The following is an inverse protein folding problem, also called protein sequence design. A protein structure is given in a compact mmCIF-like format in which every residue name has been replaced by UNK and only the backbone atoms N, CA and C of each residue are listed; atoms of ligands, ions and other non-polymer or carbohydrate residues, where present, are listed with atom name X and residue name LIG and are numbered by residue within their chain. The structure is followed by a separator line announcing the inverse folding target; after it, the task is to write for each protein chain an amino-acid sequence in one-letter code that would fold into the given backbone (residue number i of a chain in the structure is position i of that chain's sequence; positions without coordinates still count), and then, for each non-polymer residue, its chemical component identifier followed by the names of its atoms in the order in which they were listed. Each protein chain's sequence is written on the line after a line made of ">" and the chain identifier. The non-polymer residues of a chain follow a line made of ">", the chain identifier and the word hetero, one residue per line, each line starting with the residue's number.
data_IF_396055282672
#
_entry.id   IF_396055282672
#
_cell.length_a   1.000
_cell.length_b   1.000
_cell.length_c   1.000
_cell.angle_alpha   90.00
_cell.angle_beta   90.00
_cell.angle_gamma   90.00
#
_symmetry.space_group_name_H-M   'P 1'
#
loop_
_entity.id
_entity.type
_entity.pdbx_description
1 polymer ?
#
# COMPACT_ATOMS: atom_id res chain seq x y z
N UNK A 1 10.19 13.18 -9.92
CA UNK A 1 8.48 11.85 -10.72
C UNK A 1 7.74 12.30 -9.48
N UNK A 2 7.55 13.07 -8.56
CA UNK A 2 6.53 13.40 -7.83
C UNK A 2 6.52 14.65 -7.46
N UNK A 3 5.91 15.50 -7.81
CA UNK A 3 5.26 17.34 -8.36
C UNK A 3 3.95 17.04 -8.09
N UNK A 4 4.07 17.68 -7.02
CA UNK A 4 2.82 18.11 -6.60
C UNK A 4 1.21 16.49 -6.63
N UNK A 5 0.52 16.70 -5.79
CA UNK A 5 -0.23 15.86 -5.57
C UNK A 5 -1.04 15.49 -6.29
N UNK A 6 -1.13 14.47 -7.14
CA UNK A 6 -1.87 13.78 -8.28
C UNK A 6 -3.35 14.32 -7.79
N UNK A 7 -4.35 14.67 -8.66
CA UNK A 7 -5.84 14.43 -9.10
C UNK A 7 -6.16 12.87 -8.42
N UNK A 8 -7.04 12.58 -7.83
CA UNK A 8 -7.93 11.27 -7.66
C UNK A 8 -7.74 10.54 -8.87
N UNK A 9 -6.95 9.23 -9.17
CA UNK A 9 -7.04 8.46 -10.77
C UNK A 9 -8.58 8.52 -10.65
N UNK A 10 -8.69 7.06 -12.15
CA UNK A 10 -9.61 6.55 -12.37
C UNK A 10 -9.99 5.79 -11.37
N UNK A 11 -9.45 4.97 -11.33
CA UNK A 11 -9.59 4.09 -9.71
C UNK A 11 -9.35 4.49 -8.55
N UNK A 12 -9.75 4.86 -7.43
CA UNK A 12 -9.26 5.60 -6.24
C UNK A 12 -8.73 4.85 -5.56
N UNK A 13 -8.63 3.30 -5.37
CA UNK A 13 -8.09 2.32 -4.29
C UNK A 13 -8.00 1.03 -5.02
N UNK A 14 -7.00 -0.03 -4.91
CA UNK A 14 -6.99 -1.24 -4.89
C UNK A 14 -6.09 -1.76 -3.68
N UNK A 15 -6.15 -2.93 -3.64
CA UNK A 15 -5.56 -3.78 -2.25
C UNK A 15 -4.93 -4.91 -2.72
N UNK A 16 -3.47 -5.45 -3.03
CA UNK A 16 -2.57 -6.40 -3.64
C UNK A 16 -2.64 -7.24 -2.10
N UNK A 17 -3.08 -8.89 -2.29
CA UNK A 17 -2.87 -9.60 -1.30
C UNK A 17 -0.81 -10.09 -2.03
N UNK A 18 0.14 -9.51 -1.06
CA UNK A 18 1.14 -10.27 -1.65
C UNK A 18 1.69 -11.28 -0.57
N UNK A 19 2.80 -11.77 -1.01
CA UNK A 19 3.65 -12.63 0.52
C UNK A 19 4.86 -12.01 0.62
N UNK A 20 4.76 -10.84 0.82
CA UNK A 20 6.00 -9.84 1.38
C UNK A 20 6.11 -8.74 0.94
N UNK A 21 5.26 -7.62 2.07
CA UNK A 21 4.67 -6.00 1.65
C UNK A 21 6.39 -5.18 2.09
N UNK A 22 6.91 -5.66 3.00
CA UNK A 22 8.15 -5.04 3.11
C UNK A 22 9.03 -4.96 2.21
N UNK A 23 9.10 -6.24 0.66
CA UNK A 23 9.92 -6.18 -0.10
C UNK A 23 9.50 -5.43 -1.13
N UNK A 24 7.86 -5.44 -1.15
CA UNK A 24 6.82 -4.30 -2.15
C UNK A 24 7.56 -3.00 -1.59
N UNK A 25 7.23 -2.19 -0.57
CA UNK A 25 7.73 -0.95 0.01
C UNK A 25 8.95 -0.74 -0.43
N UNK A 26 10.15 -1.97 -0.49
CA UNK A 26 11.12 -1.55 -0.95
C UNK A 26 11.58 -1.08 -2.15
N UNK A 27 10.45 -1.75 -2.97
CA UNK A 27 10.71 -1.61 -4.53
C UNK A 27 10.15 0.02 -4.55
N UNK A 28 9.03 0.58 -4.03
CA UNK A 28 8.33 0.97 -4.14
C UNK A 28 9.44 2.53 -4.47
N UNK A 29 9.69 2.28 -3.06
CA UNK A 29 10.87 3.63 -1.91
C UNK A 29 12.13 3.63 -2.89
N UNK A 30 12.29 2.48 -3.64
CA UNK A 30 13.91 2.73 -4.34
C UNK A 30 13.32 3.08 -6.12
N UNK A 31 11.93 2.98 -6.39
CA UNK A 31 11.57 3.60 -7.63
C UNK A 31 10.80 4.76 -7.35
N UNK A 32 11.01 5.34 -6.30
CA UNK A 32 10.93 6.74 -6.20
C UNK A 32 9.23 7.56 -5.98
N UNK A 33 8.59 6.73 -5.73
CA UNK A 33 7.39 6.90 -5.22
C UNK A 33 7.34 6.73 -4.03
N UNK A 34 6.32 7.84 -2.87
CA UNK A 34 6.20 7.94 -2.05
C UNK A 34 5.50 6.98 -1.23
N UNK A 35 6.05 6.84 -0.14
CA UNK A 35 5.02 5.84 0.70
C UNK A 35 4.13 6.39 1.55
N UNK A 36 3.09 6.12 1.90
CA UNK A 36 1.74 7.32 2.44
C UNK A 36 1.82 6.31 3.77
N UNK A 37 1.67 4.92 4.16
CA UNK A 37 1.34 4.54 5.56
C UNK A 37 2.73 3.73 5.37
N UNK A 38 3.85 3.51 6.27
CA UNK A 38 4.81 2.46 6.56
C UNK A 38 4.38 1.43 7.13
N UNK A 39 5.07 0.12 6.34
CA UNK A 39 4.71 -0.94 6.98
C UNK A 39 4.04 -1.29 8.25
N UNK A 40 2.94 -1.26 8.67
CA UNK A 40 2.60 -2.01 10.01
C UNK A 40 1.88 -3.18 9.97
N UNK A 41 1.99 -3.62 11.41
CA UNK A 41 0.80 -5.07 11.52
C UNK A 41 -0.51 -4.06 12.89
N UNK A 42 -1.54 -5.22 11.65
CA UNK A 42 -2.56 -4.81 12.02
C UNK A 42 -3.38 -5.41 12.38
N UNK A 43 -4.30 -5.85 13.15
CA UNK A 43 -5.84 -6.97 13.22
C UNK A 43 -6.42 -5.99 12.76
N UNK A 44 -6.97 -6.53 11.61
CA UNK A 44 -8.52 -6.53 11.20
C UNK A 44 -9.77 -6.81 11.77
N UNK A 45 -10.78 -5.86 12.54
CA UNK A 45 -12.11 -6.48 13.32
C UNK A 45 -12.68 -7.32 12.49
N UNK A 46 -12.53 -8.32 12.19
CA UNK A 46 -13.14 -9.64 11.44
C UNK A 46 -13.64 -10.76 12.32
N UNK A 47 -14.56 -11.45 11.93
CA UNK A 47 -14.68 -12.42 13.28
C UNK A 47 -14.34 -14.11 12.53
N UNK A 48 -13.11 -14.62 12.36
CA UNK A 48 -12.06 -14.32 13.53
C UNK A 48 -11.69 -13.36 13.16
N UNK A 49 -10.88 -12.71 14.02
CA UNK A 49 -9.82 -11.71 13.37
C UNK A 49 -8.78 -12.01 12.45
N UNK A 50 -8.42 -10.95 12.06
CA UNK A 50 -7.67 -11.39 10.96
C UNK A 50 -6.32 -10.63 10.75
N UNK A 51 -5.38 -11.04 11.54
CA UNK A 51 -4.02 -10.39 11.40
C UNK A 51 -3.32 -10.07 9.84
N UNK A 52 -2.65 -8.59 9.87
CA UNK A 52 -1.97 -8.69 8.50
C UNK A 52 -1.09 -8.06 8.77
N UNK A 53 0.23 -7.57 7.75
CA UNK A 53 1.21 -6.42 7.40
C UNK A 53 0.34 -5.71 6.43
N UNK A 54 0.94 -4.69 6.49
CA UNK A 54 -0.11 -3.77 5.40
C UNK A 54 0.76 -2.42 5.43
N UNK A 55 0.78 -1.83 4.04
CA UNK A 55 1.53 -0.42 3.45
C UNK A 55 0.53 -0.16 2.36
N UNK A 56 0.93 1.35 2.21
CA UNK A 56 0.18 2.34 1.65
C UNK A 56 1.21 3.11 0.55
N UNK A 57 0.95 3.57 -0.59
CA UNK A 57 1.60 4.57 -1.37
C UNK A 57 0.28 4.80 -2.87
N UNK A 58 0.68 5.81 -3.08
CA UNK A 58 0.00 6.39 -4.09
C UNK A 58 1.20 6.09 -5.56
N UNK A 59 0.31 5.41 -6.37
CA UNK A 59 0.66 4.92 -7.66
C UNK A 59 1.06 6.19 -8.82
N UNK A 60 1.17 6.55 -9.87
CA UNK A 60 1.53 7.13 -11.26
C UNK A 60 0.52 7.67 -11.81
N UNK A 61 -0.60 6.95 -11.56
CA UNK A 61 -2.13 7.85 -12.02
C UNK A 61 -2.92 8.11 -10.97
N UNK A 62 -2.62 8.51 -9.59
CA UNK A 62 -2.59 9.01 -8.44
C UNK A 62 -4.11 8.33 -7.69
N UNK A 63 -3.89 6.49 -8.06
CA UNK A 63 -4.46 5.60 -7.61
C UNK A 63 -3.71 5.06 -5.78
N UNK A 64 -3.99 4.78 -5.23
CA UNK A 64 -3.85 5.01 -3.97
C UNK A 64 -3.96 3.13 -3.82
N UNK A 65 -2.53 2.67 -3.65
CA UNK A 65 -2.76 1.01 -3.62
C UNK A 65 -1.73 0.21 -2.15
N UNK A 66 -3.11 -0.47 -2.20
CA UNK A 66 -2.62 -0.97 -0.60
C UNK A 66 -2.02 -2.42 -0.70
N UNK A 67 -0.97 -2.76 -0.45
CA UNK A 67 -0.38 -3.71 -0.14
C UNK A 67 -1.04 -4.73 1.23
N UNK A 68 -0.91 -6.06 1.18
CA UNK A 68 -1.49 -6.90 2.51
C UNK A 68 -0.94 -8.25 2.36
N UNK A 69 -0.21 -8.51 3.27
CA UNK A 69 -0.26 -9.80 3.50
C UNK A 69 -0.39 -10.49 5.08
N UNK A 70 -1.12 -11.59 4.71
CA UNK A 70 -1.31 -12.62 6.60
C UNK A 70 -0.51 -12.92 7.11
N UNK A 71 -1.04 -12.67 8.11
CA UNK A 71 0.09 -13.24 9.01
C UNK A 71 -0.28 -14.67 9.52
#
# INVERSE_FOLDING_TARGET
>A
NAENGLPQGSIRHFAFKTNDVDQCVKIVRESGYQITVEPKDVVIASNPPFPIRVAFCIGPVGEEIEFFQEK
#
